data_IF_928627935380
#
_entry.id   IF_928627935380
#
_cell.length_a   1.000
_cell.length_b   1.000
_cell.length_c   1.000
_cell.angle_alpha   90.00
_cell.angle_beta   90.00
_cell.angle_gamma   90.00
#
_symmetry.space_group_name_H-M   'P 1'
#
loop_
_entity.id
_entity.type
_entity.pdbx_description
1 polymer ?
#
# COMPACT_ATOMS: atom_id res chain seq x y z
N UNK A 1 -2.85 -1.88 6.71
CA UNK A 1 -4.50 -1.88 8.08
C UNK A 1 -5.31 -0.82 6.64
N UNK A 2 -6.08 -1.04 6.93
CA UNK A 2 -7.44 -0.60 5.95
C UNK A 2 -8.06 0.90 6.78
N UNK A 3 -8.65 1.79 6.54
CA UNK A 3 -9.03 2.97 7.09
C UNK A 3 -10.25 3.28 6.42
N UNK A 4 -11.09 3.34 7.19
CA UNK A 4 -12.55 4.32 6.50
C UNK A 4 -11.93 5.78 5.64
N UNK A 5 -12.98 5.74 4.23
CA UNK A 5 -12.21 7.10 3.38
C UNK A 5 -12.32 8.45 4.29
N UNK A 6 -10.84 8.86 4.65
CA UNK A 6 -10.86 9.96 4.82
C UNK A 6 -10.88 10.18 6.05
N UNK A 7 -10.95 8.94 7.32
CA UNK A 7 -10.25 8.91 8.28
C UNK A 7 -8.94 8.65 8.66
N UNK A 8 -7.96 8.73 7.76
CA UNK A 8 -6.40 8.77 7.73
C UNK A 8 -6.26 10.04 7.21
N UNK A 9 -5.28 10.54 7.84
CA UNK A 9 -4.32 11.68 6.96
C UNK A 9 -3.54 11.50 6.26
N UNK A 10 -3.28 11.37 4.53
CA UNK A 10 -2.59 11.04 3.96
C UNK A 10 -1.75 12.71 3.38
N UNK A 11 -0.47 12.17 3.68
CA UNK A 11 0.39 13.59 2.97
C UNK A 11 1.95 13.53 2.23
N UNK A 12 2.49 13.85 2.73
CA UNK A 12 3.81 14.17 1.50
C UNK A 12 4.98 12.48 1.73
N UNK A 13 4.58 12.12 3.11
CA UNK A 13 5.08 11.07 3.50
C UNK A 13 4.92 9.55 3.19
N UNK A 14 3.63 9.91 2.67
CA UNK A 14 2.57 9.02 2.26
C UNK A 14 2.94 8.45 0.51
N UNK A 15 3.55 7.57 0.39
CA UNK A 15 3.89 6.98 -1.23
C UNK A 15 2.50 6.13 -1.48
N UNK A 16 2.01 6.75 -2.86
CA UNK A 16 1.05 5.66 -3.27
C UNK A 16 1.44 4.91 -4.23
N UNK A 17 1.20 3.46 -4.33
CA UNK A 17 1.20 2.42 -4.64
C UNK A 17 0.32 2.21 -5.68
N UNK A 18 -0.71 2.62 -5.62
CA UNK A 18 -2.23 1.95 -6.85
C UNK A 18 -3.02 1.64 -5.65
N UNK A 19 -3.89 1.21 -6.18
CA UNK A 19 -5.11 1.11 -5.94
C UNK A 19 -5.49 -0.38 -5.70
N UNK A 20 -6.02 -1.22 -4.46
CA UNK A 20 -6.61 -2.28 -4.56
C UNK A 20 -7.87 -2.60 -3.87
N UNK A 21 -8.98 -3.45 -4.95
CA UNK A 21 -10.26 -3.23 -5.03
C UNK A 21 -10.80 -1.52 -5.05
N UNK A 22 -9.90 -0.91 -6.00
CA UNK A 22 -10.58 0.48 -5.91
C UNK A 22 -10.53 1.10 -4.90
N UNK A 23 -9.81 1.13 -3.86
CA UNK A 23 -9.22 1.96 -2.60
C UNK A 23 -7.92 1.93 -2.94
N UNK A 24 -7.12 3.39 -2.59
CA UNK A 24 -6.10 3.37 -2.62
C UNK A 24 -5.17 3.11 -1.19
N UNK A 25 -3.65 2.69 -2.08
CA UNK A 25 -3.14 2.33 -0.74
C UNK A 25 -1.60 2.95 -1.13
N UNK A 26 -1.08 2.76 0.12
CA UNK A 26 -0.14 3.95 0.20
C UNK A 26 0.69 3.14 1.77
N UNK A 27 2.31 3.45 1.07
CA UNK A 27 3.07 2.82 2.20
C UNK A 27 3.78 4.12 2.54
N UNK A 28 4.98 4.25 3.66
CA UNK A 28 5.20 5.45 4.51
C UNK A 28 6.84 5.43 3.72
N UNK A 29 7.19 6.63 3.49
CA UNK A 29 8.51 6.41 2.89
C UNK A 29 9.64 6.11 3.51
N UNK A 30 10.01 5.82 4.47
CA UNK A 30 10.93 5.60 5.23
C UNK A 30 10.85 3.60 4.71
N UNK A 31 9.04 2.85 4.86
CA UNK A 31 9.01 1.59 4.47
C UNK A 31 8.98 2.21 2.88
N UNK A 32 9.04 2.51 1.97
CA UNK A 32 9.27 2.53 0.56
C UNK A 32 10.68 2.76 0.43
N UNK A 33 11.59 3.42 0.96
CA UNK A 33 12.97 3.07 0.94
C UNK A 33 13.40 1.75 0.65
N UNK A 34 13.08 0.58 1.52
CA UNK A 34 13.43 -0.16 1.80
C UNK A 34 12.70 -1.15 1.08
N UNK A 35 11.34 -1.13 0.41
CA UNK A 35 10.20 -1.99 -0.41
C UNK A 35 10.36 -1.94 -1.58
N UNK A 36 10.92 -1.05 -2.25
CA UNK A 36 10.68 0.05 -3.49
C UNK A 36 11.03 -1.51 -4.83
N UNK A 37 11.85 -1.98 -4.35
CA UNK A 37 12.49 -3.22 -5.14
C UNK A 37 11.45 -4.60 -5.66
N UNK A 38 10.61 -4.48 -4.63
CA UNK A 38 9.18 -5.67 -4.13
C UNK A 38 7.74 -5.38 -4.97
N UNK A 39 7.42 -6.44 -5.51
CA UNK A 39 6.03 -6.35 -5.46
C UNK A 39 5.56 -6.89 -4.74
N UNK A 40 4.21 -6.06 -3.88
CA UNK A 40 3.81 -6.76 -2.78
C UNK A 40 2.78 -7.44 -3.12
N UNK A 41 2.13 -8.18 -2.23
CA UNK A 41 0.87 -9.05 -2.69
C UNK A 41 -0.04 -8.42 -1.12
N UNK A 42 -1.14 -8.17 -0.93
CA UNK A 42 -2.23 -7.88 0.14
C UNK A 42 -3.41 -8.78 0.26
N UNK A 43 -3.24 -9.57 1.26
CA UNK A 43 -4.26 -11.05 1.25
C UNK A 43 -5.21 -10.28 2.21
N UNK A 44 -6.56 -10.79 2.29
CA UNK A 44 -6.81 -10.87 3.40
C UNK A 44 -7.67 -12.39 3.68
N UNK A 45 -7.12 -12.36 5.22
CA UNK A 45 -7.24 -13.97 5.63
C UNK A 45 -8.00 -13.72 6.85
N UNK A 46 -8.16 -15.25 7.27
CA UNK A 46 -9.30 -15.27 8.79
C UNK A 46 -8.20 -14.93 9.79
N UNK A 47 -8.67 -14.58 11.19
CA UNK A 47 -7.48 -13.92 12.31
C UNK A 47 -7.99 -12.47 12.72
N UNK A 48 -7.15 -12.56 14.11
CA UNK A 48 -7.12 -11.09 14.23
C UNK A 48 -5.92 -10.05 14.06
N UNK A 49 -7.04 -8.69 13.57
CA UNK A 49 -6.22 -7.88 12.65
C UNK A 49 -6.19 -7.03 13.75
N UNK A 50 -5.00 -5.93 12.61
CA UNK A 50 -5.35 -4.48 13.67
C UNK A 50 -6.34 -4.20 14.53
N UNK A 51 -6.35 -3.55 15.45
CA UNK A 51 -8.00 -3.19 16.55
C UNK A 51 -8.06 -1.79 15.70
N UNK A 52 -7.33 -1.17 14.88
CA UNK A 52 -7.58 0.08 14.39
C UNK A 52 -8.15 -0.03 12.87
N UNK A 53 -8.17 -0.93 12.16
CA UNK A 53 -8.36 -1.49 10.93
C UNK A 53 -9.62 -2.18 10.75
N UNK A 54 -10.52 -1.71 9.62
CA UNK A 54 -11.60 -1.94 9.27
C UNK A 54 -11.99 -3.17 9.11
N UNK A 55 -11.15 -4.12 8.74
CA UNK A 55 -11.52 -5.84 8.55
C UNK A 55 -11.75 -6.25 9.77
N UNK A 56 -10.63 -6.27 10.86
CA UNK A 56 -10.66 -6.76 12.02
C UNK A 56 -11.94 -6.89 13.09
N UNK A 57 -13.27 -6.00 12.98
CA UNK A 57 -14.26 -6.52 13.25
C UNK A 57 -15.50 -7.64 12.55
N UNK A 58 -14.70 -7.91 11.19
CA UNK A 58 -15.01 -8.67 10.51
C UNK A 58 -14.60 -9.80 10.57
N UNK A 59 -13.28 -10.40 11.58
CA UNK A 59 -12.89 -11.43 12.18
C UNK A 59 -11.28 -11.77 11.00
N UNK A 60 -10.83 -11.11 10.18
CA UNK A 60 -10.18 -10.67 8.83
C UNK A 60 -8.95 -10.06 9.47
N UNK A 61 -7.37 -10.11 8.77
CA UNK A 61 -6.30 -9.79 8.53
C UNK A 61 -5.89 -9.39 7.97
N UNK A 62 -5.23 -8.19 7.55
CA UNK A 62 -4.29 -8.38 6.39
C UNK A 62 -3.08 -9.09 6.45
N UNK A 63 -2.43 -10.05 5.30
CA UNK A 63 -1.29 -10.53 5.35
C UNK A 63 -0.58 -9.85 4.14
N UNK A 64 1.11 -9.74 4.39
CA UNK A 64 1.90 -8.68 3.15
C UNK A 64 2.69 -10.02 3.06
N UNK A 65 2.31 -10.50 1.65
CA UNK A 65 3.63 -11.34 0.59
C UNK A 65 4.43 -9.77 -0.03
N UNK A 66 5.93 -10.80 0.06
CA UNK A 66 6.44 -9.79 -0.40
C UNK A 66 7.17 -10.53 -1.72
N UNK A 67 7.96 -10.46 -3.14
CA UNK A 67 8.88 -11.04 -4.10
C UNK A 67 9.43 -10.06 -4.63
N UNK A 68 10.45 -10.06 -4.79
CA UNK A 68 11.50 -8.86 -6.14
C UNK A 68 10.57 -9.08 -7.31
N UNK A 69 10.77 -7.84 -8.13
CA UNK A 69 10.56 -7.58 -9.47
C UNK A 69 11.12 -8.04 -9.96
N UNK A 70 11.09 -8.81 -10.75
CA UNK A 70 11.56 -9.27 -12.15
C UNK A 70 12.48 -7.75 -12.98
N UNK A 71 13.35 -8.47 -13.69
CA UNK A 71 14.71 -7.25 -14.32
C UNK A 71 13.31 -6.27 -15.34
N UNK A 72 12.35 -6.89 -16.15
CA UNK A 72 11.35 -5.98 -16.77
C UNK A 72 10.44 -5.61 -16.41
N UNK A 73 10.17 -5.73 -14.67
CA UNK A 73 9.16 -5.30 -14.17
C UNK A 73 9.93 -3.56 -13.78
N UNK A 74 11.11 -4.30 -13.19
CA UNK A 74 12.04 -3.36 -12.28
C UNK A 74 12.28 -1.94 -14.08
N UNK A 75 12.57 -2.39 -15.01
CA UNK A 75 12.70 -1.35 -16.02
C UNK A 75 11.36 -0.93 -16.23
N UNK A 76 10.54 -1.30 -16.21
CA UNK A 76 9.45 -0.48 -16.58
C UNK A 76 8.87 0.38 -15.68
N UNK A 77 9.00 0.41 -13.96
CA UNK A 77 8.75 1.02 -13.18
C UNK A 77 9.25 2.36 -13.13
N UNK A 78 10.83 2.00 -13.96
CA UNK A 78 12.27 3.11 -14.28
C UNK A 78 11.87 3.92 -15.11
N UNK A 79 10.97 3.43 -16.08
CA UNK A 79 10.72 3.88 -17.63
C UNK A 79 9.38 5.29 -16.64
N UNK A 80 8.77 4.48 -15.93
CA UNK A 80 7.39 5.12 -15.29
C UNK A 80 7.34 6.33 -14.64
N UNK A 81 9.21 6.00 -13.98
CA UNK A 81 9.45 6.92 -12.67
C UNK A 81 8.58 6.62 -11.41
N UNK A 82 9.61 8.32 -10.65
CA UNK A 82 8.64 7.61 -9.17
C UNK A 82 7.24 7.81 -9.09
N UNK A 83 6.88 7.02 -7.73
CA UNK A 83 5.67 6.76 -7.75
C UNK A 83 5.04 8.13 -6.85
N UNK A 84 4.02 8.85 -7.36
CA UNK A 84 2.84 10.19 -6.42
C UNK A 84 3.34 9.77 -5.26
N UNK A 85 3.65 11.18 -4.02
CA UNK A 85 3.10 10.85 -2.98
C UNK A 85 1.63 11.16 -2.49
N UNK A 86 0.91 10.94 -1.19
CA UNK A 86 -0.29 11.35 -0.75
C UNK A 86 -0.38 13.09 -0.86
N UNK A 87 0.30 14.17 -0.92
CA UNK A 87 0.04 15.38 -2.15
C UNK A 87 -0.56 14.89 -2.94
N UNK A 88 0.36 14.66 -4.02
CA UNK A 88 0.46 14.22 -5.29
C UNK A 88 -0.84 13.62 -5.98
N UNK A 89 -1.01 12.97 -4.82
CA UNK A 89 -2.67 11.42 -5.18
C UNK A 89 -3.36 11.86 -4.01
N UNK A 90 -4.14 12.40 -3.57
CA UNK A 90 -5.01 12.18 -2.05
C UNK A 90 -6.01 11.40 -2.27
N UNK A 91 -6.44 10.70 -0.93
CA UNK A 91 -7.53 9.96 -1.24
C UNK A 91 -8.99 10.49 -1.21
N UNK A 92 -9.05 10.20 -2.80
CA UNK A 92 -10.12 10.48 -3.91
C UNK A 92 -11.86 10.77 -2.74
#
# INVERSE_FOLDING_TARGET
>A
MCFPRFEFKVGAQDIYLGDIAGQPFYIGAAQFAYWAHTCLTIDLVKGRGSGFSAEAPEGFRFLTRSRLFTDDESAALADAGPPPNGEQHPPG
#
